data_IF_947305029669
#
_entry.id   IF_947305029669
#
_cell.length_a   1.000
_cell.length_b   1.000
_cell.length_c   1.000
_cell.angle_alpha   90.00
_cell.angle_beta   90.00
_cell.angle_gamma   90.00
#
_symmetry.space_group_name_H-M   'P 1'
#
loop_
_entity.id
_entity.type
_entity.pdbx_description
1 polymer ?
#
# COMPACT_ATOMS: atom_id res chain seq x y z
N UNK A 1 1.16 22.15 -5.21
CA UNK A 1 2.56 22.13 -3.78
C UNK A 1 2.15 21.40 -2.80
N UNK A 2 2.58 20.63 -2.23
CA UNK A 2 1.70 19.39 -1.30
C UNK A 2 1.79 20.30 0.00
N UNK A 3 0.73 21.13 0.37
CA UNK A 3 0.21 21.42 1.49
C UNK A 3 0.26 20.80 2.80
N UNK A 4 -0.92 19.72 2.56
CA UNK A 4 -1.11 18.63 3.12
C UNK A 4 -0.72 17.08 3.06
N UNK A 5 -0.86 16.32 4.02
CA UNK A 5 -0.77 15.25 4.12
C UNK A 5 -1.42 14.19 4.79
N UNK A 6 -1.78 13.01 4.24
CA UNK A 6 -2.72 12.15 5.21
C UNK A 6 -1.78 10.60 5.00
N UNK A 7 -1.34 10.01 6.37
CA UNK A 7 -0.75 8.43 6.61
C UNK A 7 -1.81 8.32 7.32
N UNK A 8 -2.58 6.56 6.32
CA UNK A 8 -3.18 5.11 6.74
C UNK A 8 -2.53 4.70 7.09
N UNK A 9 -2.59 3.80 8.01
CA UNK A 9 -2.43 2.18 8.16
C UNK A 9 -3.30 2.25 9.72
N UNK A 10 -2.90 0.74 9.98
CA UNK A 10 -3.91 -0.39 10.51
C UNK A 10 -3.35 0.06 12.05
N UNK A 11 -2.38 -0.31 12.62
CA UNK A 11 -2.42 -0.29 13.58
C UNK A 11 -1.40 0.83 14.28
N UNK A 12 -1.47 1.27 15.74
CA UNK A 12 -0.42 2.20 16.21
C UNK A 12 1.27 1.42 16.29
N UNK A 13 2.18 1.75 15.27
CA UNK A 13 3.69 1.35 14.98
C UNK A 13 3.78 1.54 13.46
N UNK A 14 2.51 1.18 13.08
CA UNK A 14 3.01 1.35 11.20
C UNK A 14 3.24 2.25 10.58
N UNK A 15 2.89 3.52 11.05
CA UNK A 15 3.30 5.04 10.84
C UNK A 15 5.15 4.58 10.83
N UNK A 16 5.46 4.47 11.60
CA UNK A 16 7.05 4.12 11.77
C UNK A 16 7.31 3.52 10.52
N UNK A 17 7.29 2.25 10.33
CA UNK A 17 7.26 1.34 9.79
C UNK A 17 7.35 1.92 7.79
N UNK A 18 6.14 2.61 7.75
CA UNK A 18 5.75 2.93 6.63
C UNK A 18 6.41 4.67 6.16
N UNK A 19 6.38 5.52 6.84
CA UNK A 19 6.57 6.90 6.32
C UNK A 19 7.88 7.69 7.83
N UNK A 20 8.31 6.80 8.59
CA UNK A 20 8.90 7.37 9.92
C UNK A 20 9.88 8.06 8.90
N UNK A 21 10.52 7.98 8.30
CA UNK A 21 11.89 8.52 7.35
C UNK A 21 11.27 9.93 6.63
N UNK A 22 9.82 9.57 6.72
CA UNK A 22 9.66 11.06 5.42
C UNK A 22 9.23 12.21 6.83
N UNK A 23 8.71 12.06 7.88
CA UNK A 23 7.96 13.00 8.91
C UNK A 23 9.26 14.15 9.05
N UNK A 24 10.24 14.13 9.05
CA UNK A 24 11.15 15.59 9.26
C UNK A 24 11.00 16.07 7.86
N UNK A 25 10.88 15.88 7.01
CA UNK A 25 10.57 16.55 5.25
C UNK A 25 9.82 17.01 5.25
N UNK A 26 8.01 16.31 5.61
CA UNK A 26 7.22 17.26 5.89
C UNK A 26 7.01 18.23 6.55
N UNK A 27 7.23 17.89 7.94
CA UNK A 27 7.22 19.13 8.54
C UNK A 27 8.30 20.02 8.21
N UNK A 28 9.63 19.95 7.97
CA UNK A 28 10.67 20.46 7.75
C UNK A 28 9.97 21.72 6.05
N UNK A 29 9.03 21.00 5.49
CA UNK A 29 8.37 21.50 4.41
C UNK A 29 7.33 22.51 4.74
N UNK A 30 6.80 22.34 5.66
CA UNK A 30 5.79 22.83 6.18
C UNK A 30 4.24 22.23 5.97
N UNK A 31 4.85 20.86 5.78
CA UNK A 31 3.25 19.73 5.39
C UNK A 31 2.72 19.39 6.49
N UNK A 32 1.35 19.82 6.39
CA UNK A 32 0.30 19.71 7.95
C UNK A 32 0.01 18.28 7.34
N UNK A 33 0.41 17.41 8.64
CA UNK A 33 0.38 15.92 8.55
C UNK A 33 -0.93 15.47 9.82
N UNK A 34 -1.65 14.69 8.82
CA UNK A 34 -2.43 13.58 9.83
C UNK A 34 -2.53 12.16 9.34
N UNK A 35 -1.97 11.49 10.74
CA UNK A 35 -1.89 9.85 11.06
C UNK A 35 -3.48 9.41 11.37
N UNK A 36 -3.92 8.46 10.61
CA UNK A 36 -5.34 7.97 10.91
C UNK A 36 -4.34 6.50 11.10
N UNK A 37 -4.60 5.73 12.40
CA UNK A 37 -4.82 4.20 13.00
C UNK A 37 -6.24 3.44 12.75
N UNK A 38 -6.66 2.87 12.01
CA UNK A 38 -7.81 2.43 11.65
C UNK A 38 -8.00 1.48 13.06
N UNK A 39 -7.01 0.69 13.40
CA UNK A 39 -7.63 -0.57 14.69
C UNK A 39 -6.70 0.52 15.99
N UNK A 40 -7.59 -0.18 17.05
CA UNK A 40 -6.71 0.19 18.50
C UNK A 40 -5.43 -0.38 18.81
N UNK A 41 -4.79 -1.64 17.64
CA UNK A 41 -3.87 -2.54 18.19
C UNK A 41 -4.27 -2.98 19.35
N UNK A 42 -5.20 -3.82 19.66
CA UNK A 42 -5.70 -4.50 20.79
C UNK A 42 -5.95 -6.43 20.75
N UNK A 43 -5.00 -6.60 19.50
CA UNK A 43 -4.84 -7.94 19.84
C UNK A 43 -4.14 -8.52 20.79
N UNK A 44 -3.29 -8.08 21.84
CA UNK A 44 -3.57 -8.52 23.31
C UNK A 44 -4.26 -7.14 23.62
N UNK A 45 -5.58 -7.34 24.05
CA UNK A 45 -6.69 -6.51 24.47
C UNK A 45 -6.02 -5.89 25.56
N UNK A 46 -5.31 -6.22 26.51
CA UNK A 46 -4.67 -5.10 27.71
C UNK A 46 -3.72 -4.31 27.20
N UNK A 47 -3.60 -4.41 26.05
CA UNK A 47 -2.46 -3.09 25.51
C UNK A 47 -2.73 -2.13 24.70
N UNK A 48 -4.29 -2.35 24.47
CA UNK A 48 -4.83 -1.54 23.54
C UNK A 48 -4.87 0.15 24.40
N UNK A 49 -4.92 0.31 25.32
CA UNK A 49 -5.03 1.37 26.30
C UNK A 49 -3.12 2.44 26.21
N UNK A 50 -2.13 1.22 25.71
CA UNK A 50 -1.43 1.43 26.18
C UNK A 50 -0.46 1.74 24.90
N UNK A 51 -1.18 1.41 23.91
CA UNK A 51 -0.46 1.32 22.65
C UNK A 51 -1.13 2.95 22.04
N UNK A 52 -2.33 3.18 22.47
CA UNK A 52 -2.82 4.80 22.37
C UNK A 52 -1.66 5.39 23.22
N UNK A 53 -0.76 5.55 24.05
CA UNK A 53 -0.42 6.01 24.68
C UNK A 53 0.96 6.31 23.79
N UNK A 54 1.48 5.43 23.73
CA UNK A 54 2.84 4.89 22.94
C UNK A 54 2.91 5.80 21.53
N UNK A 55 1.51 5.63 20.55
CA UNK A 55 1.40 6.62 19.36
C UNK A 55 1.09 7.87 19.74
N UNK A 56 0.90 8.53 20.94
CA UNK A 56 0.71 9.87 21.60
C UNK A 56 2.24 10.18 21.82
N UNK A 57 3.57 9.21 22.02
CA UNK A 57 4.67 9.82 22.36
C UNK A 57 5.60 9.63 20.65
N UNK A 58 4.58 8.68 19.90
CA UNK A 58 5.20 8.77 18.58
C UNK A 58 5.31 10.11 18.02
N UNK A 59 3.78 10.46 18.05
CA UNK A 59 3.36 12.06 17.46
C UNK A 59 3.90 12.81 17.86
N UNK A 60 4.62 13.06 18.97
CA UNK A 60 5.58 13.76 19.12
C UNK A 60 6.98 14.21 19.29
N UNK A 61 7.41 12.69 18.95
CA UNK A 61 8.53 12.67 18.02
C UNK A 61 9.01 12.68 16.82
N UNK A 62 7.69 12.50 15.49
CA UNK A 62 7.77 12.73 14.54
C UNK A 62 6.73 13.82 13.88
N UNK A 63 6.18 14.90 15.34
CA UNK A 63 5.54 16.32 14.94
C UNK A 63 4.45 16.44 14.21
N UNK A 64 4.29 15.29 13.59
CA UNK A 64 2.79 15.47 12.50
C UNK A 64 1.79 15.88 13.98
N UNK A 65 0.64 16.70 13.00
CA UNK A 65 -0.20 17.68 13.76
C UNK A 65 -0.92 16.43 14.41
N UNK A 66 -1.85 15.71 13.80
CA UNK A 66 -3.34 15.45 14.11
C UNK A 66 -2.99 13.84 13.86
N UNK A 67 -3.65 12.99 15.05
CA UNK A 67 -3.42 11.62 15.29
C UNK A 67 -4.83 11.31 15.24
N UNK A 68 -5.47 10.81 14.77
CA UNK A 68 -6.74 10.00 14.80
C UNK A 68 -7.22 8.62 14.35
N UNK A 69 -7.97 7.72 15.35
CA UNK A 69 -8.28 6.79 15.78
C UNK A 69 -9.51 6.38 15.47
N UNK A 70 -9.92 5.61 13.99
CA UNK A 70 -11.05 5.10 13.77
C UNK A 70 -11.62 3.88 15.22
N UNK A 71 -10.69 3.43 15.86
CA UNK A 71 -11.20 2.69 16.75
C UNK A 71 -11.98 1.08 17.00
N UNK A 72 -11.68 0.38 15.55
CA UNK A 72 -12.03 -0.50 15.32
C UNK A 72 -10.59 -1.63 16.27
N UNK A 73 -11.60 -2.76 16.10
CA UNK A 73 -10.05 -3.86 17.05
C UNK A 73 -9.85 -4.27 15.96
N UNK A 74 -8.40 -5.11 16.21
CA UNK A 74 -7.33 -5.89 15.12
C UNK A 74 -8.73 -7.22 15.37
N UNK A 75 -7.94 -7.86 13.80
CA UNK A 75 -8.93 -9.25 13.11
C UNK A 75 -7.55 -9.66 12.76
N UNK A 76 -7.01 -10.09 13.77
CA UNK A 76 -5.73 -10.81 13.47
C UNK A 76 -5.74 -12.17 12.35
N UNK A 77 -6.75 -13.19 13.61
CA UNK A 77 -7.25 -14.34 13.22
C UNK A 77 -8.48 -14.60 12.92
N UNK A 78 -9.24 -13.94 12.93
CA UNK A 78 -11.09 -14.28 12.57
C UNK A 78 -10.77 -13.66 11.26
N UNK A 79 -12.45 -14.30 10.96
CA UNK A 79 -12.75 -13.58 9.51
C UNK A 79 -12.26 -12.25 8.89
N UNK A 80 -11.74 -12.39 8.00
CA UNK A 80 -11.24 -10.74 7.63
C UNK A 80 -12.66 -9.60 7.43
N UNK A 81 -12.69 -8.72 8.20
CA UNK A 81 -13.86 -7.52 7.90
C UNK A 81 -14.26 -7.69 6.38
N UNK A 82 -12.72 -7.31 5.55
CA UNK A 82 -12.83 -7.05 4.45
C UNK A 82 -13.99 -8.64 3.35
N UNK A 83 -14.19 -9.40 3.61
CA UNK A 83 -14.80 -10.37 3.55
C UNK A 83 -15.68 -11.13 3.88
N UNK A 84 -16.43 -9.96 5.05
CA UNK A 84 -17.81 -10.28 5.19
C UNK A 84 -18.70 -9.40 4.65
N UNK A 85 -20.02 -10.05 4.72
CA UNK A 85 -20.76 -9.14 4.13
C UNK A 85 -21.01 -7.55 4.74
N UNK A 86 -21.85 -7.15 3.73
CA UNK A 86 -21.32 -5.29 3.83
C UNK A 86 -21.96 -4.68 5.45
N UNK A 87 -23.24 -5.23 6.06
CA UNK A 87 -23.59 -4.86 7.00
C UNK A 87 -23.66 -6.05 8.10
N UNK A 88 -23.01 -7.01 8.11
CA UNK A 88 -22.48 -8.58 9.02
C UNK A 88 -21.84 -7.71 9.75
N UNK A 89 -22.20 -7.88 11.51
CA UNK A 89 -21.73 -7.28 12.50
C UNK A 89 -20.37 -8.74 12.95
N UNK A 90 -19.37 -8.14 12.22
CA UNK A 90 -18.39 -8.63 12.24
C UNK A 90 -17.64 -8.61 14.24
N UNK A 91 -16.62 -9.56 14.79
CA UNK A 91 -16.05 -9.94 15.67
C UNK A 91 -14.94 -9.32 15.85
N UNK A 92 -13.77 -8.25 16.33
CA UNK A 92 -12.42 -8.64 16.61
C UNK A 92 -11.87 -9.70 17.25
N UNK A 93 -10.75 -10.32 17.37
CA UNK A 93 -10.14 -11.03 17.81
C UNK A 93 -10.06 -10.73 19.52
N UNK A 94 -10.01 -9.31 20.11
CA UNK A 94 -10.28 -9.22 21.58
C UNK A 94 -11.85 -9.51 22.13
N UNK A 95 -12.71 -9.58 21.14
CA UNK A 95 -14.25 -10.08 21.33
C UNK A 95 -15.02 -8.42 20.82
N UNK A 96 -14.49 -7.31 20.33
CA UNK A 96 -15.28 -6.00 20.25
C UNK A 96 -16.37 -6.17 18.66
N UNK A 97 -17.26 -5.79 18.72
CA UNK A 97 -18.21 -5.79 17.69
C UNK A 97 -18.75 -4.20 17.00
N UNK A 98 -18.36 -3.10 17.78
CA UNK A 98 -18.60 -2.34 17.43
C UNK A 98 -16.97 -1.47 17.98
N UNK A 99 -16.56 -0.18 17.39
CA UNK A 99 -15.69 0.87 17.98
C UNK A 99 -15.61 1.48 18.96
N UNK A 100 -14.46 1.74 19.53
CA UNK A 100 -14.32 2.15 20.97
C UNK A 100 -12.91 3.01 20.77
N UNK A 101 -12.78 3.89 22.10
CA UNK A 101 -12.16 4.88 22.81
C UNK A 101 -11.36 3.93 23.27
N UNK A 102 -9.81 3.55 23.07
CA UNK A 102 -8.74 2.97 23.43
C UNK A 102 -8.32 3.67 24.71
N UNK A 103 -8.40 4.86 24.21
CA UNK A 103 -7.21 6.23 25.76
C UNK A 103 -8.80 6.95 25.90
N UNK A 104 -7.53 8.17 26.19
CA UNK A 104 -8.60 9.12 26.73
C UNK A 104 -8.93 10.09 26.09
N UNK A 105 -8.95 9.74 24.41
CA UNK A 105 -9.30 11.12 23.39
C UNK A 105 -10.50 9.85 22.68
N UNK A 106 -11.47 10.30 22.12
CA UNK A 106 -12.66 9.96 21.47
C UNK A 106 -12.05 9.23 19.97
N UNK A 107 -12.36 8.13 19.49
CA UNK A 107 -12.50 7.80 18.80
C UNK A 107 -13.05 8.55 17.18
N UNK A 108 -12.96 8.37 16.12
CA UNK A 108 -13.35 9.72 15.49
C UNK A 108 -14.72 9.25 15.32
N UNK A 109 -15.58 8.72 15.16
CA UNK A 109 -17.20 8.38 15.10
C UNK A 109 -17.57 9.05 16.21
N UNK A 110 -17.43 8.77 17.65
CA UNK A 110 -17.57 8.72 18.56
C UNK A 110 -17.40 10.43 18.60
N UNK A 111 -16.41 10.96 18.41
CA UNK A 111 -16.31 12.03 18.40
C UNK A 111 -17.24 12.89 17.96
N UNK A 112 -17.81 12.54 16.67
CA UNK A 112 -18.61 13.10 15.16
C UNK A 112 -20.01 13.04 15.99
N UNK A 113 -20.69 12.06 16.23
CA UNK A 113 -22.23 11.06 16.45
C UNK A 113 -22.30 11.33 17.90
N UNK A 114 -21.68 10.93 19.05
CA UNK A 114 -21.58 10.73 20.14
C UNK A 114 -22.21 9.14 20.23
N UNK A 115 -21.68 8.45 19.05
CA UNK A 115 -22.29 6.70 19.31
C UNK A 115 -21.28 5.67 18.20
N UNK A 116 -20.68 4.21 18.89
CA UNK A 116 -19.72 4.08 17.76
C UNK A 116 -20.66 3.29 16.72
N UNK A 117 -19.43 3.18 16.17
CA UNK A 117 -20.41 2.41 14.79
C UNK A 117 -19.74 1.11 15.45
N UNK A 118 -21.09 -0.23 14.67
CA UNK A 118 -20.70 -1.39 14.35
C UNK A 118 -19.70 -1.83 14.08
N UNK A 119 -19.21 -3.08 13.91
CA UNK A 119 -18.12 -3.72 12.94
C UNK A 119 -18.34 -4.41 11.88
N UNK A 120 -18.47 -3.42 11.31
CA UNK A 120 -19.42 -3.86 9.96
C UNK A 120 -18.19 -3.34 9.01
N UNK A 121 -18.17 -4.01 7.76
CA UNK A 121 -17.51 -3.46 6.11
C UNK A 121 -17.97 -2.20 6.06
N UNK A 122 -18.73 -1.88 6.09
CA UNK A 122 -19.60 -1.07 5.27
C UNK A 122 -19.62 0.71 6.14
N UNK A 123 -19.34 0.11 7.42
CA UNK A 123 -18.93 1.39 8.59
C UNK A 123 -17.80 1.34 8.83
N UNK A 124 -16.85 0.55 8.43
CA UNK A 124 -15.47 0.76 8.10
C UNK A 124 -14.80 1.09 6.92
N UNK A 125 -15.24 0.71 5.51
CA UNK A 125 -15.12 1.54 4.79
C UNK A 125 -15.54 3.13 4.51
N UNK A 126 -17.17 3.34 4.99
CA UNK A 126 -17.35 4.64 5.50
C UNK A 126 -16.63 5.69 6.47
N UNK A 127 -15.56 5.16 7.39
CA UNK A 127 -15.19 5.64 8.14
C UNK A 127 -13.78 5.85 7.63
N UNK A 128 -13.21 5.42 6.64
CA UNK A 128 -11.91 5.52 5.80
C UNK A 128 -12.50 6.89 4.56
N UNK A 129 -13.24 6.42 4.25
CA UNK A 129 -14.01 7.46 3.14
C UNK A 129 -13.59 8.49 3.53
N UNK A 130 -14.75 9.06 4.72
CA UNK A 130 -14.98 10.35 5.45
C UNK A 130 -14.09 10.93 5.72
N UNK A 131 -13.12 9.94 6.73
CA UNK A 131 -11.81 11.08 7.19
C UNK A 131 -10.87 11.52 5.40
N UNK A 132 -10.67 10.48 4.41
CA UNK A 132 -10.09 11.11 3.28
C UNK A 132 -11.09 12.25 2.80
N UNK A 133 -12.58 12.63 2.57
CA UNK A 133 -13.05 13.49 2.39
C UNK A 133 -13.26 14.30 2.92
N UNK A 134 -12.72 14.82 4.39
CA UNK A 134 -12.92 15.69 5.18
C UNK A 134 -11.12 16.40 5.57
N UNK A 135 -10.08 15.78 5.16
CA UNK A 135 -9.11 15.86 5.02
C UNK A 135 -8.40 16.45 3.48
N UNK A 136 -9.22 16.01 2.75
CA UNK A 136 -8.64 16.11 1.23
C UNK A 136 -7.01 16.71 1.00
N UNK A 137 -6.40 16.25 1.57
CA UNK A 137 -5.20 15.82 1.48
C UNK A 137 -4.62 15.85 0.13
N UNK A 138 -3.32 16.99 0.00
CA UNK A 138 -3.10 16.63 -0.91
C UNK A 138 -1.85 15.67 -1.76
N UNK A 139 -1.22 14.71 -0.30
CA UNK A 139 -0.48 13.61 -0.69
C UNK A 139 -1.45 12.59 0.62
N UNK A 140 -1.77 11.46 0.22
CA UNK A 140 -2.41 10.34 0.99
C UNK A 140 -0.42 9.23 0.80
N UNK A 141 -0.67 8.39 1.64
CA UNK A 141 -0.18 7.56 1.86
C UNK A 141 -0.56 6.18 2.55
N UNK A 142 -0.89 5.48 1.95
CA UNK A 142 -1.64 4.36 2.46
C UNK A 142 -0.37 2.84 2.66
N UNK A 143 -1.12 2.31 3.87
CA UNK A 143 -0.53 0.76 3.98
C UNK A 143 -0.66 -0.27 2.45
N UNK A 144 -0.08 -1.01 2.15
CA UNK A 144 -0.49 -1.90 1.00
C UNK A 144 -0.67 -3.54 1.03
N UNK A 145 -0.77 -4.21 0.38
CA UNK A 145 -1.12 -5.76 0.51
C UNK A 145 0.24 -6.29 0.79
N UNK A 146 0.41 -6.07 2.20
CA UNK A 146 2.17 -7.14 2.94
C UNK A 146 1.51 -8.29 3.17
N UNK A 147 1.93 -8.96 4.54
CA UNK A 147 1.58 -10.36 4.85
C UNK A 147 0.65 -10.02 5.94
N UNK A 148 0.31 -8.80 6.38
CA UNK A 148 -0.71 -9.09 8.03
C UNK A 148 -2.12 -8.59 7.05
N UNK A 149 -2.78 -9.44 7.49
CA UNK A 149 -4.48 -9.61 7.33
C UNK A 149 -5.25 -7.81 7.34
N UNK A 150 -4.76 -7.02 8.69
CA UNK A 150 -5.45 -5.94 8.04
C UNK A 150 -4.83 -5.02 7.81
N UNK A 151 -3.71 -5.20 7.62
CA UNK A 151 -2.65 -4.16 5.77
C UNK A 151 -3.83 -4.55 4.75
N UNK A 152 -3.83 -5.87 4.47
CA UNK A 152 -4.80 -6.23 3.37
C UNK A 152 -5.88 -5.42 3.17
N UNK A 153 -6.79 -5.33 4.52
CA UNK A 153 -7.94 -4.72 4.70
C UNK A 153 -7.84 -3.48 4.41
N UNK A 154 -7.22 -2.66 4.86
CA UNK A 154 -7.07 -1.09 4.52
C UNK A 154 -6.66 -0.59 3.56
N UNK A 155 -5.72 -1.66 2.59
CA UNK A 155 -5.33 -1.33 1.79
C UNK A 155 -6.23 -1.24 0.50
N UNK A 156 -7.09 -2.75 0.52
CA UNK A 156 -8.13 -3.27 0.06
C UNK A 156 -9.16 -2.11 0.13
N UNK A 157 -9.66 -1.51 1.21
CA UNK A 157 -11.06 -0.66 1.53
C UNK A 157 -10.66 0.29 1.17
N UNK A 158 -9.48 1.05 1.59
CA UNK A 158 -8.73 2.45 0.86
C UNK A 158 -9.12 2.30 -0.73
N UNK A 159 -8.41 1.41 -1.73
CA UNK A 159 -8.51 1.22 -3.21
C UNK A 159 -10.00 1.34 -3.09
N UNK A 160 -10.91 0.72 -2.59
CA UNK A 160 -12.61 0.77 -2.98
C UNK A 160 -12.85 2.07 -2.76
N UNK A 161 -12.49 2.66 -1.35
CA UNK A 161 -12.73 4.14 -1.48
C UNK A 161 -12.56 5.66 -2.33
N UNK A 162 -11.11 5.35 -2.88
CA UNK A 162 -10.58 5.98 -3.25
C UNK A 162 -11.12 6.05 -4.72
N UNK A 163 -11.55 4.91 -5.82
CA UNK A 163 -12.51 4.56 -7.05
C UNK A 163 -13.59 5.74 -6.90
N UNK A 164 -14.42 5.30 -5.68
CA UNK A 164 -15.34 6.16 -5.57
C UNK A 164 -15.49 7.40 -5.47
N UNK A 165 -14.58 7.76 -4.51
CA UNK A 165 -14.08 9.74 -4.37
C UNK A 165 -13.42 9.71 -5.58
N UNK A 166 -12.70 9.39 -6.31
CA UNK A 166 -12.47 10.06 -7.37
C UNK A 166 -13.39 9.99 -8.70
N UNK A 167 -14.26 8.92 -9.06
CA UNK A 167 -15.26 9.11 -9.60
C UNK A 167 -16.43 10.10 -9.53
N UNK A 168 -16.74 10.73 -8.24
CA UNK A 168 -17.80 10.75 -7.55
C UNK A 168 -17.67 12.51 -7.65
N UNK A 169 -16.56 12.58 -7.17
CA UNK A 169 -15.85 13.96 -6.74
C UNK A 169 -16.41 15.21 -7.22
N UNK A 170 -16.76 16.11 -7.16
CA UNK A 170 -17.44 16.92 -8.00
C UNK A 170 -15.96 18.15 -7.94
N UNK A 171 -15.49 18.36 -7.12
CA UNK A 171 -14.13 18.94 -6.71
C UNK A 171 -12.89 18.92 -7.59
N UNK A 172 -12.98 18.00 -8.92
CA UNK A 172 -11.81 17.41 -9.16
C UNK A 172 -10.61 17.26 -8.39
N UNK A 173 -10.97 16.41 -7.40
CA UNK A 173 -9.59 16.22 -5.95
C UNK A 173 -8.72 15.22 -7.15
N UNK A 174 -7.77 15.45 -6.94
CA UNK A 174 -6.61 14.49 -7.35
C UNK A 174 -5.28 14.36 -6.88
N UNK A 175 -5.24 13.58 -5.82
CA UNK A 175 -4.19 13.17 -4.75
C UNK A 175 -2.94 12.90 -4.94
N UNK A 176 -1.99 13.07 -4.58
CA UNK A 176 -1.13 12.41 -4.98
C UNK A 176 -1.07 11.20 -4.22
N UNK A 177 -1.57 10.08 -4.65
CA UNK A 177 -1.66 8.35 -3.40
C UNK A 177 -0.11 7.50 -3.70
N UNK A 178 0.46 7.68 -2.56
CA UNK A 178 1.52 6.41 -2.52
C UNK A 178 0.79 5.03 -1.62
N UNK A 179 1.56 4.29 -2.19
CA UNK A 179 1.42 2.62 -1.64
C UNK A 179 2.41 2.58 -0.63
N UNK A 180 2.71 1.54 0.37
CA UNK A 180 4.09 1.08 0.96
C UNK A 180 3.72 0.17 2.15
N UNK A 181 5.10 -0.45 2.34
CA UNK A 181 4.83 -1.71 3.15
C UNK A 181 5.10 -1.71 4.26
N UNK A 182 4.43 -2.02 5.71
CA UNK A 182 5.13 -1.86 6.63
C UNK A 182 5.59 -3.37 7.02
N UNK A 183 5.43 -4.20 6.40
CA UNK A 183 6.09 -5.54 7.04
C UNK A 183 6.65 -6.19 5.72
N UNK A 184 7.96 -6.72 5.75
CA UNK A 184 8.46 -7.62 5.03
C UNK A 184 8.59 -8.86 4.79
N UNK A 185 7.00 -9.33 5.39
CA UNK A 185 6.78 -10.72 5.73
C UNK A 185 6.77 -11.35 4.17
N UNK A 186 6.06 -11.40 3.72
CA UNK A 186 5.74 -11.01 2.20
C UNK A 186 7.16 -11.50 0.96
N UNK A 187 7.78 -10.45 1.22
CA UNK A 187 8.84 -10.23 0.30
C UNK A 187 10.03 -10.61 1.05
N UNK A 188 10.37 -11.50 1.20
CA UNK A 188 11.76 -12.32 1.22
C UNK A 188 12.76 -11.85 0.15
N UNK A 189 13.44 -10.87 0.21
CA UNK A 189 14.56 -10.17 -0.54
C UNK A 189 15.56 -10.99 0.05
N UNK A 190 16.51 -10.91 -0.74
CA UNK A 190 17.98 -11.02 -0.32
C UNK A 190 17.94 -11.01 1.06
N UNK A 191 17.96 -11.66 2.47
CA UNK A 191 17.83 -11.28 3.90
C UNK A 191 19.04 -10.35 4.23
N UNK A 192 18.41 -8.68 3.87
CA UNK A 192 19.04 -7.74 3.92
C UNK A 192 19.01 -6.87 5.12
N UNK A 193 18.97 -7.77 6.16
CA UNK A 193 18.59 -7.19 7.83
C UNK A 193 18.86 -5.64 7.76
N UNK A 194 19.67 -5.57 6.88
CA UNK A 194 20.78 -4.10 7.13
C UNK A 194 20.45 -3.18 5.77
N UNK A 195 19.69 -3.67 4.57
CA UNK A 195 19.26 -3.20 3.43
C UNK A 195 18.17 -2.17 3.50
N UNK A 196 18.03 -1.08 2.26
CA UNK A 196 17.19 0.01 2.43
C UNK A 196 16.29 -0.42 1.33
N UNK A 197 14.80 -0.14 1.62
CA UNK A 197 13.57 -0.46 0.81
C UNK A 197 13.70 -0.42 -0.53
N UNK A 198 15.23 -0.35 -1.07
CA UNK A 198 15.66 0.07 -2.16
C UNK A 198 15.37 -1.51 -3.06
N UNK A 199 15.62 -2.36 -2.20
CA UNK A 199 15.81 -3.97 -3.70
C UNK A 199 14.87 -4.80 -3.74
N UNK A 200 14.62 -5.17 -5.12
CA UNK A 200 13.27 -5.95 -5.59
C UNK A 200 13.89 -7.22 -4.78
N UNK A 201 12.54 -7.25 -3.63
CA UNK A 201 12.47 -8.22 -2.94
C UNK A 201 11.45 -9.63 -4.05
N UNK A 202 11.63 -11.24 -3.00
CA UNK A 202 11.40 -11.83 -4.16
C UNK A 202 10.28 -12.04 -3.45
N UNK A 203 8.83 -12.43 -3.58
CA UNK A 203 7.58 -13.17 -3.03
C UNK A 203 8.30 -14.84 -2.22
N UNK A 204 8.30 -14.88 -1.36
CA UNK A 204 8.26 -16.28 -0.81
C UNK A 204 6.78 -16.99 -0.26
N UNK A 205 6.41 -17.98 -0.55
CA UNK A 205 5.14 -18.39 -0.47
C UNK A 205 5.17 -18.78 1.05
N UNK A 206 4.44 -19.19 1.82
CA UNK A 206 5.00 -20.31 2.83
C UNK A 206 5.32 -21.51 3.17
N UNK A 207 5.10 -22.21 1.66
CA UNK A 207 5.43 -23.50 1.23
C UNK A 207 7.22 -23.25 0.84
N UNK A 208 8.02 -22.04 0.80
CA UNK A 208 9.13 -22.14 0.98
C UNK A 208 9.40 -21.32 -1.10
N UNK A 209 8.41 -21.74 -1.77
CA UNK A 209 8.54 -21.34 -2.86
C UNK A 209 8.76 -20.14 -3.31
N UNK A 210 9.28 -19.56 -4.44
CA UNK A 210 9.67 -18.21 -5.15
C UNK A 210 8.59 -18.37 -5.84
N UNK A 211 7.54 -17.17 -5.33
CA UNK A 211 7.10 -16.47 -6.49
C UNK A 211 7.95 -15.56 -7.61
N UNK A 212 7.43 -15.95 -8.54
CA UNK A 212 8.16 -15.00 -9.43
C UNK A 212 7.31 -13.44 -9.63
N UNK A 213 8.24 -12.34 -9.86
CA UNK A 213 8.06 -10.88 -9.36
C UNK A 213 6.81 -10.63 -10.74
N UNK A 214 6.13 -11.67 -11.83
CA UNK A 214 4.91 -11.80 -12.14
C UNK A 214 3.64 -11.60 -11.38
N UNK A 215 3.97 -11.97 -9.90
CA UNK A 215 3.01 -11.92 -9.20
C UNK A 215 2.21 -10.97 -8.36
N UNK A 216 2.57 -9.99 -8.60
CA UNK A 216 2.90 -8.20 -7.77
C UNK A 216 2.64 -7.74 -8.99
N UNK A 217 1.05 -6.82 -8.43
CA UNK A 217 0.19 -5.60 -9.30
C UNK A 217 1.13 -4.43 -9.46
N UNK A 218 2.89 -4.38 -9.11
CA UNK A 218 3.30 -3.47 -9.23
C UNK A 218 4.62 -4.05 -10.42
N UNK A 219 5.30 -3.24 -11.09
CA UNK A 219 6.59 -3.11 -11.62
C UNK A 219 7.71 -2.57 -10.48
N UNK A 220 8.45 -3.35 -10.06
CA UNK A 220 9.44 -3.28 -9.09
C UNK A 220 10.02 -2.32 -9.90
N UNK A 221 10.78 -1.94 -10.59
CA UNK A 221 11.57 -1.15 -11.74
C UNK A 221 11.09 0.21 -11.65
N UNK A 222 10.00 0.56 -11.23
CA UNK A 222 9.02 1.77 -11.14
C UNK A 222 8.91 2.62 -9.82
N UNK A 223 9.35 1.88 -8.56
CA UNK A 223 9.47 2.48 -7.70
C UNK A 223 9.68 3.98 -7.35
N UNK A 224 9.04 4.51 -6.44
CA UNK A 224 9.26 5.68 -6.37
C UNK A 224 10.17 6.21 -5.23
N UNK A 225 11.29 6.33 -5.12
CA UNK A 225 12.67 7.07 -4.11
C UNK A 225 12.22 7.80 -3.74
N UNK A 226 11.94 8.39 -2.07
CA UNK A 226 11.19 9.54 -0.81
C UNK A 226 12.70 9.88 -0.55
N UNK A 227 13.72 10.56 -0.68
CA UNK A 227 14.33 11.23 -0.02
C UNK A 227 13.89 10.96 1.29
N UNK A 228 14.46 10.75 2.66
CA UNK A 228 14.42 11.22 3.96
C UNK A 228 15.13 12.24 4.28
N UNK A 229 15.06 12.73 5.58
CA UNK A 229 14.87 13.53 6.06
C UNK A 229 16.39 13.25 6.85
N UNK A 230 17.43 14.49 7.24
CA UNK A 230 18.87 14.21 7.10
C UNK A 230 18.76 14.01 9.03
N UNK A 231 17.66 14.12 9.40
CA UNK A 231 17.86 13.61 10.95
C UNK A 231 17.72 12.03 11.27
N UNK A 232 16.54 11.37 10.33
CA UNK A 232 16.27 10.29 10.24
C UNK A 232 17.50 9.30 9.23
N UNK A 233 18.51 10.36 8.85
CA UNK A 233 19.70 9.34 8.30
C UNK A 233 20.74 9.42 9.18
N UNK A 234 20.47 9.72 10.51
CA UNK A 234 21.78 9.49 11.25
C UNK A 234 22.16 8.22 11.95
N UNK A 235 23.36 7.93 12.10
CA UNK A 235 23.81 6.74 12.71
C UNK A 235 23.56 6.82 14.14
N UNK A 236 23.65 8.09 14.48
CA UNK A 236 23.39 7.77 16.20
C UNK A 236 22.08 8.18 16.29
N UNK A 237 21.63 6.59 16.73
CA UNK A 237 20.45 5.39 16.76
C UNK A 237 20.01 6.57 18.04
N UNK A 238 20.36 7.23 19.44
CA UNK A 238 19.76 7.78 20.34
C UNK A 238 19.67 9.10 19.67
N UNK A 239 19.90 9.68 18.72
CA UNK A 239 19.53 11.20 18.08
C UNK A 239 18.20 10.91 16.60
N UNK A 240 18.43 9.57 16.15
CA UNK A 240 17.71 9.18 14.68
C UNK A 240 16.23 9.26 15.70
N UNK A 241 15.10 9.86 14.87
CA UNK A 241 13.95 9.93 15.62
C UNK A 241 12.77 9.16 15.34
N UNK A 242 13.19 7.75 14.11
CA UNK A 242 12.23 6.45 13.82
C UNK A 242 12.96 5.93 15.19
N UNK A 243 14.41 5.66 15.28
CA UNK A 243 15.01 4.80 16.45
C UNK A 243 14.15 4.83 18.07
N UNK A 244 14.35 6.38 17.75
CA UNK A 244 13.27 6.69 19.28
C UNK A 244 12.04 6.41 19.16
N UNK A 245 11.33 6.99 17.81
CA UNK A 245 9.46 5.98 17.61
C UNK A 245 9.26 4.64 18.07
N UNK A 246 10.36 4.20 17.22
CA UNK A 246 10.48 2.39 18.00
C UNK A 246 10.88 2.09 19.07
N UNK A 247 11.83 2.91 19.67
CA UNK A 247 11.96 3.06 21.53
C UNK A 247 10.60 3.22 22.17
N UNK A 248 9.65 4.39 21.72
CA UNK A 248 8.36 4.52 22.40
C UNK A 248 7.21 3.46 22.53
N UNK A 249 7.14 2.61 21.11
CA UNK A 249 6.36 0.98 21.12
C UNK A 249 7.01 0.37 22.03
N UNK A 250 6.79 0.76 23.18
CA UNK A 250 6.95 -0.60 24.22
C UNK A 250 6.21 -2.09 24.30
N UNK A 251 5.14 -1.93 23.79
CA UNK A 251 4.13 -2.98 23.59
C UNK A 251 4.81 -4.11 22.53
N UNK A 252 5.24 -3.32 21.79
CA UNK A 252 5.40 -3.81 20.24
C UNK A 252 7.20 -4.09 20.58
N UNK A 253 8.03 -3.27 20.31
CA UNK A 253 9.43 -3.22 20.32
C UNK A 253 10.05 -3.28 21.58
N UNK A 254 10.52 -4.50 22.72
CA UNK A 254 11.27 -5.10 23.09
C UNK A 254 13.14 -3.97 22.84
N UNK A 255 13.39 -3.78 24.25
CA UNK A 255 14.93 -2.63 23.66
C UNK A 255 15.35 -3.95 22.98
N UNK A 256 16.79 -3.48 22.31
CA UNK A 256 17.69 -4.38 22.13
C UNK A 256 18.25 -5.19 22.84
N UNK A 257 18.58 -4.36 24.00
CA UNK A 257 19.02 -4.87 25.18
C UNK A 257 18.49 -6.33 25.51
N UNK A 258 17.42 -6.19 25.19
CA UNK A 258 16.55 -7.55 26.12
C UNK A 258 16.38 -8.37 24.82
N UNK A 259 16.42 -8.04 23.82
CA UNK A 259 16.02 -8.62 22.64
C UNK A 259 14.33 -8.33 22.84
N UNK A 260 13.52 -8.57 21.14
CA UNK A 260 12.59 -8.41 20.53
C UNK A 260 12.70 -7.77 19.35
N UNK A 261 11.27 -7.67 18.80
CA UNK A 261 11.10 -7.16 17.28
C UNK A 261 11.56 -5.86 16.73
N UNK A 262 12.07 -5.14 17.33
CA UNK A 262 12.84 -3.59 17.03
C UNK A 262 14.21 -3.97 16.03
N UNK A 263 14.55 -5.38 15.77
CA UNK A 263 15.05 -5.99 14.70
C UNK A 263 14.58 -6.43 13.51
N UNK A 264 13.28 -6.35 13.45
CA UNK A 264 12.74 -6.50 12.13
C UNK A 264 12.47 -4.76 11.61
N UNK A 265 12.49 -4.01 12.35
CA UNK A 265 12.32 -2.53 11.82
C UNK A 265 14.37 -2.00 11.74
N UNK A 266 15.00 -2.28 11.94
CA UNK A 266 16.20 -2.06 12.18
C UNK A 266 16.38 -1.50 10.61
N UNK A 267 16.31 -2.42 9.61
CA UNK A 267 16.49 -1.88 8.01
C UNK A 267 16.17 -0.48 7.81
N UNK A 268 15.15 -0.17 8.43
CA UNK A 268 14.28 1.28 8.16
C UNK A 268 14.77 2.04 8.90
N UNK A 269 15.80 2.29 9.81
CA UNK A 269 16.48 3.22 10.97
C UNK A 269 17.89 3.34 10.29
N UNK A 270 17.96 4.92 9.77
CA UNK A 270 19.16 5.62 9.22
C UNK A 270 18.95 5.05 7.61
N UNK A 271 17.92 4.66 7.02
CA UNK A 271 18.27 5.10 5.40
C UNK A 271 18.28 6.34 4.69
N UNK A 272 18.78 6.45 3.58
CA UNK A 272 18.36 7.61 3.01
C UNK A 272 17.52 7.57 1.96
N UNK A 273 16.60 7.40 2.15
CA UNK A 273 14.89 6.94 1.47
C UNK A 273 14.36 6.16 1.51
N UNK A 274 12.81 6.42 1.45
CA UNK A 274 12.10 5.25 1.41
C UNK A 274 11.15 5.30 0.21
N UNK A 275 10.80 3.52 -0.43
CA UNK A 275 10.53 3.79 -1.73
C UNK A 275 8.71 3.27 -1.23
N UNK A 276 7.82 3.83 -2.57
CA UNK A 276 6.54 3.64 -2.79
C UNK A 276 6.27 3.36 -3.61
N UNK A 277 4.85 2.72 -4.00
CA UNK A 277 4.23 2.87 -5.76
C UNK A 277 3.72 3.80 -5.68
N UNK A 278 3.27 4.42 -6.85
CA UNK A 278 1.92 6.11 -7.09
C UNK A 278 0.73 4.94 -7.45
N UNK A 279 0.04 5.63 -6.79
CA UNK A 279 -1.58 4.85 -7.57
C UNK A 279 -1.77 6.36 -8.56
N UNK A 280 -2.04 6.25 -9.70
CA UNK A 280 -2.58 7.35 -10.44
C UNK A 280 -4.00 7.49 -10.29
N UNK A 281 -3.71 9.06 -9.50
CA UNK A 281 -5.44 9.67 -9.82
C UNK A 281 -6.03 10.05 -11.19
N UNK A 282 -5.28 10.28 -11.99
CA UNK A 282 -5.48 11.13 -13.27
C UNK A 282 -5.09 9.97 -14.52
N UNK A 283 -5.81 8.85 -13.99
CA UNK A 283 -6.22 7.85 -14.97
C UNK A 283 -7.78 8.30 -15.54
N UNK A 284 -8.02 8.27 -16.94
CA UNK A 284 -9.16 8.30 -17.91
C UNK A 284 -9.88 7.55 -17.54
N UNK A 285 -9.69 6.36 -17.80
CA UNK A 285 -10.67 5.25 -17.87
C UNK A 285 -11.08 5.08 -16.56
N UNK A 286 -10.85 5.77 -15.87
CA UNK A 286 -11.52 5.30 -14.33
C UNK A 286 -12.80 6.53 -14.62
N UNK A 287 -13.14 7.61 -15.29
CA UNK A 287 -13.86 8.14 -15.52
C UNK A 287 -14.68 7.73 -17.06
N UNK A 288 -14.72 6.92 -17.78
CA UNK A 288 -15.15 6.52 -19.41
C UNK A 288 -16.07 5.39 -18.62
N UNK A 289 -16.95 5.42 -20.04
CA UNK A 289 -17.95 4.07 -19.89
C UNK A 289 -17.24 3.01 -20.41
N UNK A 290 -17.01 1.73 -19.49
CA UNK A 290 -16.51 0.73 -20.17
C UNK A 290 -17.40 -0.50 -20.37
N UNK A 291 -17.02 -0.99 -21.43
CA UNK A 291 -17.94 -2.00 -22.11
C UNK A 291 -16.89 -2.76 -22.70
N UNK A 292 -17.39 -4.53 -22.11
CA UNK A 292 -17.04 -5.42 -22.83
C UNK A 292 -17.68 -6.43 -23.58
N UNK A 293 -17.33 -7.05 -24.62
CA UNK A 293 -18.13 -8.23 -25.33
C UNK A 293 -18.79 -9.32 -24.30
N UNK A 294 -17.74 -9.85 -23.34
CA UNK A 294 -18.60 -10.46 -22.55
C UNK A 294 -17.95 -10.00 -21.37
N UNK A 295 -18.28 -11.25 -19.97
CA UNK A 295 -17.66 -10.56 -18.70
C UNK A 295 -18.34 -9.61 -17.84
N UNK A 296 -18.01 -9.26 -16.72
CA UNK A 296 -18.28 -8.42 -15.98
C UNK A 296 -17.67 -7.21 -16.29
N UNK A 297 -17.49 -6.02 -17.22
CA UNK A 297 -16.48 -4.93 -17.75
C UNK A 297 -16.46 -3.88 -16.39
N UNK A 298 -16.80 -3.53 -15.10
CA UNK A 298 -17.43 -2.76 -13.81
C UNK A 298 -15.35 -3.24 -13.56
N UNK A 299 -14.91 -4.35 -12.95
CA UNK A 299 -13.42 -5.02 -12.80
C UNK A 299 -12.73 -3.61 -13.83
N UNK A 300 -12.91 -3.62 -14.59
CA UNK A 300 -11.75 -2.98 -15.94
C UNK A 300 -11.55 -1.65 -15.10
N UNK A 301 -12.20 -0.92 -14.59
CA UNK A 301 -11.87 0.51 -14.13
C UNK A 301 -12.36 0.71 -12.63
N UNK A 302 -12.09 -0.02 -11.85
CA UNK A 302 -12.30 0.49 -10.60
C UNK A 302 -11.60 0.86 -9.40
N UNK A 303 -10.37 1.24 -9.76
CA UNK A 303 -9.07 1.63 -9.37
C UNK A 303 -8.67 0.16 -8.40
N UNK A 304 -9.21 -1.15 -8.59
CA UNK A 304 -8.32 -2.31 -7.79
C UNK A 304 -7.20 -2.75 -8.77
N UNK A 305 -6.26 -3.08 -8.64
CA UNK A 305 -4.80 -3.14 -9.35
C UNK A 305 -5.22 -5.20 -9.09
N UNK A 306 -5.61 -5.25 -8.18
CA UNK A 306 -5.33 -6.49 -7.41
C UNK A 306 -6.49 -6.92 -6.08
N UNK A 307 -7.00 -7.84 -5.97
CA UNK A 307 -7.66 -8.40 -4.91
C UNK A 307 -7.49 -10.10 -4.52
N UNK A 308 -6.74 -10.50 -3.65
CA UNK A 308 -6.73 -11.71 -3.71
C UNK A 308 -7.66 -12.46 -3.22
N UNK A 309 -7.72 -13.80 -3.52
CA UNK A 309 -8.72 -14.42 -3.55
C UNK A 309 -9.27 -14.37 -2.39
N UNK A 310 -8.31 -14.30 -1.19
CA UNK A 310 -9.10 -14.05 0.05
C UNK A 310 -8.24 -13.66 0.81
N UNK A 311 -8.30 -12.51 1.48
CA UNK A 311 -7.63 -11.57 1.85
C UNK A 311 -7.02 -12.22 3.30
N UNK A 312 -7.13 -13.18 3.33
CA UNK A 312 -6.01 -14.00 4.47
C UNK A 312 -5.38 -14.18 3.79
N UNK A 313 -5.23 -14.73 2.77
CA UNK A 313 -4.45 -16.11 2.31
C UNK A 313 -2.94 -15.10 1.73
N UNK A 314 -2.28 -15.96 2.01
CA UNK A 314 -0.52 -15.20 1.51
C UNK A 314 -0.17 -15.38 -0.22
N UNK A 315 -1.12 -16.24 -0.95
CA UNK A 315 -1.26 -16.07 -2.23
C UNK A 315 -1.99 -14.66 -3.15
N UNK A 316 -1.14 -13.73 -2.86
CA UNK A 316 -1.46 -12.66 -3.40
C UNK A 316 -1.62 -13.34 -5.49
N UNK A 317 -1.16 -14.25 -5.87
CA UNK A 317 -0.85 -14.94 -7.17
C UNK A 317 -2.80 -15.03 -7.53
N UNK A 318 -3.89 -15.76 -6.50
CA UNK A 318 -5.05 -15.77 -6.96
C UNK A 318 -6.02 -14.28 -6.54
N UNK A 319 -6.10 -14.28 -7.75
CA UNK A 319 -7.36 -12.77 -7.79
C UNK A 319 -8.48 -13.09 -7.69
N UNK A 320 -9.50 -12.86 -6.87
CA UNK A 320 -11.26 -13.52 -6.50
C UNK A 320 -11.94 -12.24 -7.38
N UNK A 321 -10.81 -11.75 -8.16
CA UNK A 321 -11.82 -10.28 -9.29
C UNK A 321 -11.10 -9.89 -10.10
N UNK A 322 -11.83 -9.62 -10.84
CA UNK A 322 -10.89 -8.95 -12.30
C UNK A 322 -12.07 -9.30 -13.26
N UNK A 323 -12.02 -8.65 -14.58
CA UNK A 323 -12.61 -8.83 -15.79
C UNK A 323 -12.32 -10.38 -16.62
N UNK A 324 -13.13 -11.25 -16.64
CA UNK A 324 -12.84 -12.84 -17.41
C UNK A 324 -13.39 -12.47 -18.87
N UNK A 325 -13.60 -12.85 -19.87
CA UNK A 325 -14.17 -13.31 -21.08
C UNK A 325 -15.02 -14.54 -20.58
N UNK A 326 -16.61 -14.42 -21.25
CA UNK A 326 -16.80 -16.20 -21.40
C UNK A 326 -16.17 -16.78 -22.52
N UNK A 327 -15.89 -17.84 -22.16
CA UNK A 327 -15.31 -19.37 -22.42
C UNK A 327 -15.94 -19.69 -23.99
N UNK A 328 -16.80 -19.10 -24.26
CA UNK A 328 -17.50 -18.85 -26.23
C UNK A 328 -17.02 -17.66 -26.79
N UNK A 329 -16.72 -16.54 -25.97
CA UNK A 329 -16.20 -15.21 -26.81
C UNK A 329 -14.99 -15.84 -27.68
N UNK A 330 -14.46 -16.24 -28.62
CA UNK A 330 -13.17 -16.09 -29.24
C UNK A 330 -13.19 -15.19 -29.66
N UNK A 331 -13.28 -13.74 -29.38
CA UNK A 331 -12.18 -12.79 -29.42
C UNK A 331 -13.01 -11.73 -28.80
N UNK A 332 -12.29 -11.67 -27.34
CA UNK A 332 -12.89 -10.40 -26.13
C UNK A 332 -12.38 -9.22 -26.98
N UNK A 333 -13.27 -8.51 -27.28
CA UNK A 333 -13.22 -6.69 -27.21
C UNK A 333 -13.54 -5.87 -25.94
N UNK A 334 -13.18 -4.58 -25.41
CA UNK A 334 -13.47 -3.84 -24.55
C UNK A 334 -13.13 -2.23 -25.28
N UNK A 335 -14.34 -1.66 -24.84
CA UNK A 335 -14.62 -0.52 -25.47
C UNK A 335 -14.80 0.59 -24.35
N UNK A 336 -13.81 1.61 -24.28
CA UNK A 336 -13.67 2.81 -23.54
C UNK A 336 -13.75 3.94 -24.17
N UNK A 337 -15.19 4.42 -23.75
CA UNK A 337 -15.49 5.90 -23.98
C UNK A 337 -15.60 6.72 -23.13
N UNK A 338 -14.51 8.19 -23.42
CA UNK A 338 -13.92 8.79 -22.31
C UNK A 338 -15.02 9.95 -22.23
N UNK A 339 -15.26 10.69 -21.12
CA UNK A 339 -16.21 11.61 -20.91
C UNK A 339 -15.59 12.86 -21.70
N UNK A 340 -14.76 12.78 -22.27
CA UNK A 340 -14.42 13.88 -23.13
C UNK A 340 -13.08 13.42 -24.30
N UNK A 341 -12.74 14.14 -25.32
CA UNK A 341 -11.02 13.93 -26.62
C UNK A 341 -10.50 13.92 -24.97
N UNK A 342 -9.84 12.93 -25.23
CA UNK A 342 -8.65 12.95 -24.11
C UNK A 342 -7.11 13.07 -25.40
N UNK A 343 -5.82 13.48 -25.05
CA UNK A 343 -4.75 12.99 -26.38
C UNK A 343 -4.22 11.60 -25.42
N UNK A 344 -4.34 10.53 -25.80
CA UNK A 344 -4.18 9.20 -24.90
C UNK A 344 -2.81 9.01 -25.53
N UNK A 345 -1.90 8.62 -24.55
CA UNK A 345 -0.20 8.41 -24.65
C UNK A 345 0.09 7.02 -24.52
N UNK A 346 -0.36 6.51 -23.45
CA UNK A 346 -0.10 5.45 -22.39
C UNK A 346 -1.61 4.54 -22.27
N UNK A 347 -1.49 3.44 -21.84
CA UNK A 347 -2.58 2.43 -21.59
C UNK A 347 -1.63 1.64 -21.18
N UNK A 348 -1.85 1.55 -19.30
CA UNK A 348 -1.09 0.64 -18.43
C UNK A 348 -2.37 -0.98 -18.45
N UNK A 349 -2.16 -1.99 -18.60
CA UNK A 349 -3.02 -3.38 -18.19
C UNK A 349 -2.73 -3.55 -17.40
N UNK A 350 -3.13 -4.17 -15.76
CA UNK A 350 -2.93 -4.73 -15.10
C UNK A 350 -3.79 -6.33 -15.19
N UNK A 351 -2.84 -7.48 -14.73
CA UNK A 351 -3.61 -8.92 -15.36
C UNK A 351 -3.48 -9.71 -14.16
N UNK A 352 -3.94 -10.76 -14.00
CA UNK A 352 -3.77 -11.95 -12.91
C UNK A 352 -2.38 -12.40 -13.27
N UNK A 353 -1.49 -12.87 -12.07
CA UNK A 353 0.27 -13.32 -12.40
C UNK A 353 -0.61 -14.75 -13.13
N UNK A 354 -1.57 -15.38 -13.37
CA UNK A 354 -2.01 -16.96 -13.92
C UNK A 354 -2.26 -16.68 -15.42
N UNK A 355 -2.17 -15.28 -15.60
CA UNK A 355 -3.08 -14.48 -16.98
C UNK A 355 -1.72 -14.37 -18.00
N UNK A 356 -2.02 -14.76 -19.13
CA UNK A 356 -1.29 -14.44 -20.64
C UNK A 356 -2.42 -13.80 -21.30
N UNK A 357 -2.14 -12.11 -21.40
CA UNK A 357 -2.18 -11.02 -22.72
C UNK A 357 -1.11 -11.20 -23.59
N UNK A 358 -1.72 -12.04 -24.90
CA UNK A 358 -0.56 -12.19 -26.05
C UNK A 358 -0.58 -10.87 -26.88
N UNK A 359 -1.69 -10.67 -27.34
CA UNK A 359 -2.14 -10.23 -28.78
C UNK A 359 -3.13 -8.89 -28.64
N UNK A 360 -3.06 -7.99 -28.93
CA UNK A 360 -3.80 -6.73 -28.69
C UNK A 360 -3.93 -5.85 -29.89
N UNK A 361 -4.96 -6.07 -30.73
CA UNK A 361 -5.33 -4.20 -31.89
C UNK A 361 -6.15 -3.58 -30.86
N UNK A 362 -5.42 -2.60 -30.86
CA UNK A 362 -6.22 -1.25 -30.77
C UNK A 362 -6.47 -0.27 -31.58
N UNK A 363 -7.82 0.01 -31.55
CA UNK A 363 -8.29 0.84 -32.50
C UNK A 363 -8.53 2.51 -31.61
N UNK A 364 -8.61 3.51 -32.50
CA UNK A 364 -9.11 4.79 -32.10
C UNK A 364 -10.19 5.08 -32.98
N UNK A 365 -11.10 5.93 -32.45
CA UNK A 365 -11.98 6.75 -33.36
C UNK A 365 -11.84 7.84 -34.64
N UNK A 366 -10.55 7.80 -34.30
CA UNK A 366 -9.89 8.54 -35.71
C UNK A 366 -9.18 7.84 -36.90
N UNK A 367 -9.35 7.14 -36.48
CA UNK A 367 -9.40 5.61 -37.51
C UNK A 367 -7.24 5.52 -37.09
N UNK A 368 -6.88 5.71 -35.89
CA UNK A 368 -5.76 4.99 -35.47
C UNK A 368 -5.97 3.71 -35.38
N UNK A 369 -4.79 2.84 -35.83
CA UNK A 369 -4.89 1.18 -35.40
C UNK A 369 -3.35 0.85 -35.24
N UNK A 370 -3.30 0.25 -34.63
CA UNK A 370 -2.09 -0.57 -34.33
C UNK A 370 -2.10 -2.07 -33.84
N UNK A 371 -1.30 -2.71 -33.73
CA UNK A 371 -1.30 -4.47 -33.04
C UNK A 371 -0.32 -4.08 -31.90
N UNK A 372 -0.59 -4.91 -31.23
CA UNK A 372 0.52 -4.90 -29.83
C UNK A 372 0.63 -5.96 -29.17
N UNK A 373 2.32 -6.73 -29.36
CA UNK A 373 2.01 -7.68 -28.35
C UNK A 373 3.10 -7.68 -27.12
N UNK A 374 1.80 -8.31 -26.50
CA UNK A 374 2.06 -7.90 -25.00
C UNK A 374 3.51 -8.62 -24.35
N UNK A 375 4.31 -8.22 -23.29
CA UNK A 375 5.07 -9.63 -22.52
C UNK A 375 4.02 -9.92 -21.71
N UNK A 376 4.91 -11.17 -21.17
CA UNK A 376 4.51 -12.25 -20.59
C UNK A 376 4.60 -11.65 -18.86
N UNK A 377 3.72 -10.26 -18.54
CA UNK A 377 4.24 -9.56 -17.64
C UNK A 377 2.92 -9.49 -16.70
N UNK A 378 2.59 -9.23 -15.66
CA UNK A 378 1.09 -8.94 -15.48
C UNK A 378 0.86 -7.72 -15.04
N UNK A 379 1.54 -6.38 -15.68
CA UNK A 379 1.96 -4.85 -15.88
C UNK A 379 2.17 -4.63 -16.95
N UNK A 380 0.98 -5.04 -18.40
CA UNK A 380 1.31 -4.37 -19.55
C UNK A 380 1.34 -3.15 -20.25
N UNK A 381 2.41 -2.57 -20.36
CA UNK A 381 2.42 -0.45 -20.81
C UNK A 381 2.76 -0.52 -22.36
N UNK A 382 1.78 -0.10 -22.75
CA UNK A 382 1.56 0.10 -24.24
C UNK A 382 1.52 1.67 -24.15
N UNK A 383 2.88 2.09 -24.97
CA UNK A 383 3.11 3.65 -25.48
C UNK A 383 2.18 3.74 -26.84
N UNK A 384 1.17 5.15 -26.69
CA UNK A 384 1.05 5.14 -28.14
C UNK A 384 1.41 6.67 -28.63
N UNK A 385 1.75 7.28 -29.74
CA UNK A 385 2.05 8.56 -30.29
C UNK A 385 1.44 9.62 -29.99
N UNK A 386 0.59 9.68 -28.62
CA UNK A 386 -0.21 10.69 -28.38
C UNK A 386 -1.38 11.37 -29.59
N UNK A 387 -2.65 10.64 -29.25
CA UNK A 387 -3.36 10.16 -30.42
C UNK A 387 -4.89 11.07 -29.70
N UNK A 388 -5.33 12.13 -30.22
CA UNK A 388 -6.86 12.66 -29.59
C UNK A 388 -7.88 11.49 -30.15
N UNK A 389 -8.91 11.08 -29.17
CA UNK A 389 -9.46 10.38 -29.19
C UNK A 389 -10.88 10.23 -28.10
N UNK A 390 -11.99 9.74 -28.30
CA UNK A 390 -12.78 10.45 -27.57
C UNK A 390 -13.46 8.12 -26.94
N UNK A 391 -12.81 7.36 -28.03
CA UNK A 391 -13.00 6.07 -27.99
C UNK A 391 -11.91 5.62 -28.12
N UNK A 392 -11.52 4.50 -27.31
CA UNK A 392 -10.58 3.35 -27.29
C UNK A 392 -11.42 2.01 -27.69
N UNK A 393 -10.52 1.22 -28.11
CA UNK A 393 -11.19 -0.62 -28.72
C UNK A 393 -10.10 -1.20 -28.54
N UNK A 394 -9.96 -2.20 -27.75
CA UNK A 394 -9.00 -3.44 -27.74
C UNK A 394 -9.54 -4.56 -28.02
N UNK A 395 -9.14 -5.11 -29.08
CA UNK A 395 -9.87 -6.68 -29.53
C UNK A 395 -8.45 -7.44 -29.26
N UNK A 396 -8.54 -8.30 -28.07
CA UNK A 396 -7.90 -9.21 -27.48
C UNK A 396 -8.01 -10.47 -28.61
N UNK A 397 -6.63 -10.99 -29.30
CA UNK A 397 -7.01 -11.95 -30.96
C UNK A 397 -5.97 -13.27 -30.01
N UNK A 398 -4.79 -12.97 -29.04
CA UNK A 398 -4.13 -14.24 -28.33
C UNK A 398 -4.30 -13.65 -26.88
N UNK A 399 -4.58 -14.84 -26.04
CA UNK A 399 -4.46 -15.20 -24.58
C UNK A 399 -4.42 -16.31 -24.25
N UNK A 400 -4.53 -16.74 -22.90
CA UNK A 400 -4.85 -17.79 -22.41
C UNK A 400 -4.84 -17.54 -20.50
N UNK A 401 -6.10 -17.97 -19.88
CA UNK A 401 -6.43 -17.81 -18.59
C UNK A 401 -6.75 -16.28 -18.40
N UNK A 402 -6.95 -15.70 -19.31
CA UNK A 402 -7.21 -14.22 -19.17
C UNK A 402 -8.22 -13.67 -18.49
N UNK A 403 -7.61 -13.05 -16.98
CA UNK A 403 -8.30 -12.21 -16.24
C UNK A 403 -7.57 -10.53 -15.79
N UNK A 404 -8.45 -9.71 -16.42
CA UNK A 404 -7.89 -8.41 -16.23
C UNK A 404 -8.29 -7.71 -15.12
N UNK A 405 -7.04 -7.30 -14.08
CA UNK A 405 -7.83 -6.56 -12.88
C UNK A 405 -8.11 -4.94 -13.33
N UNK A 406 -7.36 -3.87 -13.70
CA UNK A 406 -7.35 -2.47 -14.23
C UNK A 406 -6.82 -2.33 -15.35
N UNK A 407 -7.42 -1.55 -16.08
CA UNK A 407 -6.85 -1.05 -17.28
C UNK A 407 -7.39 0.86 -16.64
N UNK A 408 -5.63 1.16 -16.94
CA UNK A 408 -5.26 2.84 -16.87
C UNK A 408 -5.01 3.59 -18.21
N UNK A 409 -5.48 4.85 -18.65
CA UNK A 409 -5.31 5.40 -19.78
C UNK A 409 -4.77 6.79 -19.59
N UNK A 410 -3.50 7.24 -20.03
CA UNK A 410 -3.18 7.85 -19.55
C UNK A 410 -2.79 9.36 -20.99
N UNK A 411 -3.23 10.56 -20.67
CA UNK A 411 -2.57 11.66 -21.27
C UNK A 411 -0.84 12.03 -21.23
N UNK A 412 0.13 12.81 -22.05
CA UNK A 412 1.18 13.16 -21.94
C UNK A 412 1.54 13.75 -20.75
N UNK A 413 1.05 14.21 -19.90
CA UNK A 413 0.99 15.05 -18.93
C UNK A 413 0.01 14.48 -17.70
N UNK A 414 0.53 13.40 -16.76
CA UNK A 414 -0.46 13.29 -15.88
C UNK A 414 -0.31 13.16 -14.53
N UNK A 415 -0.08 14.48 -14.39
CA UNK A 415 0.10 15.54 -13.02
C UNK A 415 1.24 14.77 -11.93
N UNK A 416 2.22 13.75 -12.05
CA UNK A 416 2.59 13.16 -11.52
C UNK A 416 4.10 14.03 -11.31
N UNK A 417 3.98 14.19 -9.34
CA UNK A 417 5.19 15.18 -9.26
C UNK A 417 6.79 14.70 -8.96
N UNK A 418 7.25 13.44 -9.08
CA UNK A 418 7.93 12.88 -8.64
C UNK A 418 8.55 12.03 -10.29
N UNK A 419 10.11 12.13 -10.75
CA UNK A 419 10.61 11.15 -12.05
C UNK A 419 10.43 9.25 -11.32
N UNK A 420 10.18 8.38 -12.13
CA UNK A 420 10.20 6.93 -11.46
C UNK A 420 11.53 6.89 -11.66
N UNK A 421 11.97 6.11 -10.32
CA UNK A 421 13.53 5.71 -10.53
C UNK A 421 13.88 4.79 -10.57
N UNK A 422 14.73 4.40 -11.98
CA UNK A 422 15.14 3.23 -11.80
C UNK A 422 15.95 1.78 -10.88
N UNK A 423 15.88 0.96 -10.47
CA UNK A 423 16.85 0.32 -9.56
C UNK A 423 17.91 0.57 -9.75
N UNK A 424 18.70 1.16 -8.60
CA UNK A 424 19.89 1.55 -8.91
C UNK A 424 20.43 0.17 -7.79
N UNK A 425 21.69 -0.38 -7.85
CA UNK A 425 22.23 -0.99 -6.91
C UNK A 425 22.86 -0.38 -6.09
N UNK A 426 22.52 -0.02 -4.99
CA UNK A 426 22.85 0.61 -3.50
C UNK A 426 24.29 -0.19 -3.00
N UNK A 427 25.26 0.69 -2.55
CA UNK A 427 26.44 -0.08 -2.05
C UNK A 427 25.85 -0.62 -1.01
N UNK A 428 25.41 -1.79 -0.63
CA UNK A 428 24.94 -2.20 0.65
C UNK A 428 26.18 -3.04 1.96
N UNK A 429 27.15 -3.48 1.18
CA UNK A 429 28.23 -3.70 2.51
C UNK A 429 28.25 -2.07 3.25
N UNK A 430 28.49 -1.40 2.58
CA UNK A 430 29.01 -0.28 3.53
C UNK A 430 27.62 0.26 4.34
N UNK A 431 26.43 0.73 3.99
CA UNK A 431 25.47 1.14 4.59
C UNK A 431 25.32 -0.09 6.34
N UNK A 432 25.45 -1.93 5.62
CA UNK A 432 25.52 -2.55 6.89
C UNK A 432 26.53 -2.88 7.60
N UNK A 433 27.34 -2.44 7.05
CA UNK A 433 29.16 -2.14 8.24
C UNK A 433 28.39 -0.99 8.79
N UNK A 434 28.34 -0.06 8.64
CA UNK A 434 28.04 1.32 9.48
C UNK A 434 27.25 1.31 10.22
N UNK A 435 25.63 0.39 10.35
CA UNK A 435 24.65 0.67 11.08
C UNK A 435 25.38 -0.63 12.09
N UNK A 436 25.72 -1.51 12.13
CA UNK A 436 26.42 -2.39 12.97
C UNK A 436 27.44 -1.67 13.61
N UNK A 437 28.61 -0.51 13.15
CA UNK A 437 29.08 -0.43 14.15
C UNK A 437 28.51 0.69 15.00
N UNK A 438 27.74 1.03 14.30
CA UNK A 438 26.46 2.36 15.10
C UNK A 438 25.65 1.76 16.68
N UNK A 439 25.34 0.19 15.99
CA UNK A 439 24.62 -0.29 16.98
C UNK A 439 25.62 -0.91 17.94
N UNK A 440 26.70 -1.51 18.11
CA UNK A 440 27.75 -2.28 18.47
C UNK A 440 28.10 -0.26 19.17
N UNK A 441 28.66 0.34 18.97
CA UNK A 441 28.93 1.62 19.65
C UNK A 441 27.83 1.79 20.76
N UNK A 442 26.77 1.91 20.48
CA UNK A 442 25.50 2.54 21.02
C UNK A 442 25.20 1.23 22.05
N UNK A 443 24.93 0.22 22.13
CA UNK A 443 24.42 -0.96 22.95
C UNK A 443 25.17 -2.02 23.41
N UNK A 444 26.63 -1.77 22.33
CA UNK A 444 27.68 -3.07 23.04
C UNK A 444 27.34 -4.09 22.76
N UNK A 445 28.83 -5.43 22.47
CA UNK A 445 28.53 -6.55 21.69
C UNK A 445 27.61 -7.72 22.20
N UNK A 446 26.96 -7.07 23.76
CA UNK A 446 26.69 -8.62 24.15
C UNK A 446 24.46 -8.19 23.68
N UNK A 447 24.28 -7.03 23.26
CA UNK A 447 23.53 -6.83 22.01
C UNK A 447 23.23 -6.55 21.01
N UNK A 448 24.41 -6.87 20.44
CA UNK A 448 24.42 -7.07 18.85
C UNK A 448 24.82 -8.63 18.85
N UNK A 449 25.37 -9.47 19.75
CA UNK A 449 24.75 -11.14 19.91
C UNK A 449 23.89 -11.64 19.90
N UNK A 450 23.17 -10.51 20.83
CA UNK A 450 21.47 -11.19 20.68
C UNK A 450 20.89 -10.78 19.90
N UNK A 451 21.11 -9.70 18.73
CA UNK A 451 20.16 -8.99 17.25
C UNK A 451 20.94 -10.64 16.30
N UNK A 452 22.03 -10.85 16.41
CA UNK A 452 22.21 -11.40 15.48
C UNK A 452 21.49 -12.99 15.89
N UNK A 453 21.57 -13.34 17.20
CA UNK A 453 20.80 -14.55 17.29
C UNK A 453 19.33 -14.60 16.93
N UNK A 454 18.96 -13.78 17.45
CA UNK A 454 17.38 -13.69 16.62
C UNK A 454 16.92 -13.63 15.45
N UNK A 455 17.56 -12.65 14.52
CA UNK A 455 17.80 -12.67 13.26
C UNK A 455 18.40 -14.12 12.78
N UNK A 456 18.98 -14.90 12.87
CA UNK A 456 19.38 -16.54 12.85
C UNK A 456 18.21 -17.30 13.08
N UNK A 457 17.29 -17.00 14.39
CA UNK A 457 15.88 -17.48 14.27
C UNK A 457 14.89 -17.60 13.40
N UNK A 458 14.71 -16.01 12.73
CA UNK A 458 13.70 -15.47 11.96
C UNK A 458 14.18 -16.36 10.45
N UNK A 459 15.28 -16.82 10.02
CA UNK A 459 16.00 -17.20 8.63
C UNK A 459 15.29 -18.47 9.11
N UNK A 460 14.62 -19.17 10.18
CA UNK A 460 14.43 -20.95 9.87
C UNK A 460 13.28 -20.92 9.23
N UNK A 461 12.78 -21.31 8.68
CA UNK A 461 11.21 -21.39 7.20
C UNK A 461 9.99 -21.71 8.50
N UNK A 462 9.89 -21.59 9.99
CA UNK A 462 8.58 -21.68 10.72
C UNK A 462 8.56 -20.29 11.02
N UNK A 463 8.46 -19.27 10.43
CA UNK A 463 7.70 -17.85 10.36
C UNK A 463 7.47 -17.51 9.17
#
# INVERSE_FOLDING_TARGET
MIESALIIVPHPDDEINLAGGLFDVLHESGVRTTVVMCTNGDFISENAAKRFYEAKKTQRIFKYEELIFLGYGDDYVGTHIYDANSNEIAESHAGHRETYCAGNEKEYCFGKTRKHHPYTRENYKSDIRDVILEKEADLIICIDLDSHKDHRCISLLFDECMGEILKTSSNNYRPVILKGFAYNGVWLGPYDFFETQIKPTRILLKSGENLSEKCFPYDWNHRIQMKNGEKTQTLKLWKNPVCKALYAQKTQYCSPITGGCILDHFPRIANPDSCYWYRNAYNQALFAQVEASSGDAHYLNDFMLAVPEDSVSDDLCNHSRGWTPDVEDGQPTISILFAREITLSKIVIFQNCNSTLGTLTIRLDNGFETEFQCPDNNVVTIQLPSVPTERLTMQITSYSNLTINEIECFEPDNGFPWDEVPFTKYEHRIVTRNKLFAFLAEYGFKALVRMVRQYSKMKSPHY
#
